data_IF_916635986204
#
_entry.id   IF_916635986204
#
_cell.length_a   1.000
_cell.length_b   1.000
_cell.length_c   1.000
_cell.angle_alpha   90.00
_cell.angle_beta   90.00
_cell.angle_gamma   90.00
#
_symmetry.space_group_name_H-M   'P 1'
#
loop_
_entity.id
_entity.type
_entity.pdbx_description
1 polymer ?
#
# COMPACT_ATOMS: atom_id res chain seq x y z
N UNK A 1 -1.47 -16.61 6.80
CA UNK A 1 -2.05 -15.47 6.68
C UNK A 1 -1.99 -14.78 5.26
N UNK A 2 -3.43 -14.52 4.93
CA UNK A 2 -3.37 -13.54 3.48
C UNK A 2 -4.52 -12.17 3.36
N UNK A 3 -3.87 -11.90 2.22
CA UNK A 3 -5.02 -10.72 2.05
C UNK A 3 -5.83 -11.46 0.65
N UNK A 4 -6.89 -11.56 0.27
CA UNK A 4 -7.38 -12.21 -0.50
C UNK A 4 -8.50 -10.79 -1.06
N UNK A 5 -9.12 -11.07 -2.36
CA UNK A 5 -9.87 -10.21 -2.95
C UNK A 5 -11.08 -11.48 -3.83
N UNK A 6 -12.15 -11.94 -3.43
CA UNK A 6 -12.62 -12.72 -4.55
C UNK A 6 -13.84 -11.84 -5.09
N UNK A 7 -14.05 -11.45 -6.75
CA UNK A 7 -14.66 -11.17 -7.37
C UNK A 7 -15.69 -10.19 -7.41
N UNK A 8 -14.30 -9.00 -6.75
CA UNK A 8 -14.93 -7.46 -6.10
C UNK A 8 -15.42 -6.90 -7.75
N UNK A 9 -16.30 -6.24 -7.06
CA UNK A 9 -17.26 -5.11 -8.13
C UNK A 9 -17.46 -3.81 -7.30
N UNK A 10 -17.33 -2.66 -7.78
CA UNK A 10 -17.29 -1.44 -7.28
C UNK A 10 -17.52 -0.59 -8.65
N UNK A 11 -18.43 0.26 -8.56
CA UNK A 11 -19.26 1.51 -9.24
C UNK A 11 -18.81 2.56 -8.25
N UNK A 12 -18.59 3.74 -9.33
CA UNK A 12 -18.86 5.03 -8.93
C UNK A 12 -19.92 5.70 -10.05
N UNK A 13 -20.88 6.06 -9.11
CA UNK A 13 -22.12 6.49 -10.35
C UNK A 13 -22.15 5.13 -12.07
N UNK A 14 -21.96 5.60 -12.87
CA UNK A 14 -21.85 4.89 -13.91
C UNK A 14 -20.35 4.28 -14.53
N UNK A 15 -19.28 4.96 -13.49
CA UNK A 15 -17.94 4.21 -13.77
C UNK A 15 -17.83 3.17 -13.03
N UNK A 16 -17.86 1.97 -13.91
CA UNK A 16 -16.97 0.38 -13.58
C UNK A 16 -15.94 0.85 -13.29
N UNK A 17 -15.11 0.42 -11.80
CA UNK A 17 -14.00 0.73 -11.46
C UNK A 17 -13.27 -0.23 -11.26
N UNK A 18 -14.06 -1.68 -10.28
CA UNK A 18 -13.27 -2.90 -10.49
C UNK A 18 -14.62 -4.02 -10.75
N UNK A 19 -14.27 -4.92 -11.78
CA UNK A 19 -15.09 -5.86 -12.49
C UNK A 19 -14.66 -7.71 -12.05
N UNK A 20 -15.33 -7.90 -11.14
CA UNK A 20 -14.63 -9.29 -11.39
C UNK A 20 -12.93 -9.30 -10.65
N UNK A 21 -12.60 -8.33 -9.97
CA UNK A 21 -11.49 -8.19 -9.73
C UNK A 21 -11.27 -9.26 -8.36
N UNK A 22 -10.28 -10.30 -8.45
CA UNK A 22 -9.73 -11.36 -8.08
C UNK A 22 -8.16 -11.24 -8.03
N UNK A 23 -7.59 -11.58 -6.54
CA UNK A 23 -5.93 -11.14 -6.45
C UNK A 23 -5.75 -12.13 -4.92
N UNK A 24 -5.24 -12.68 -4.24
CA UNK A 24 -4.36 -12.92 -3.26
C UNK A 24 -2.69 -12.65 -3.35
N UNK A 25 -2.39 -12.62 -1.70
CA UNK A 25 -1.46 -11.60 -1.45
C UNK A 25 -1.02 -12.65 -0.28
N UNK A 26 0.08 -13.53 -0.82
CA UNK A 26 0.52 -14.16 0.06
C UNK A 26 1.14 -13.70 1.16
N UNK A 27 1.52 -14.53 2.23
CA UNK A 27 1.82 -14.17 3.33
C UNK A 27 3.42 -14.25 3.36
N UNK A 28 4.04 -13.26 3.63
CA UNK A 28 5.31 -12.75 3.64
C UNK A 28 6.05 -12.37 2.58
N UNK A 29 4.91 -12.49 1.55
CA UNK A 29 5.68 -11.64 -0.18
C UNK A 29 5.32 -10.26 -0.01
N UNK A 30 5.92 -9.91 -1.05
CA UNK A 30 5.42 -8.26 -1.68
C UNK A 30 5.16 -8.26 -2.89
N UNK A 31 3.59 -8.40 -3.43
CA UNK A 31 2.69 -8.02 -3.63
C UNK A 31 2.78 -6.75 -4.45
N UNK A 32 2.91 -6.92 -5.76
CA UNK A 32 2.46 -4.80 -6.52
C UNK A 32 1.78 -5.22 -6.96
N UNK A 33 0.37 -4.67 -7.55
CA UNK A 33 -0.64 -4.18 -8.58
C UNK A 33 0.14 -3.05 -9.41
N UNK A 34 0.07 -3.62 -10.58
CA UNK A 34 0.87 -2.42 -11.38
C UNK A 34 -0.47 -2.52 -12.54
N UNK A 35 -0.70 -0.92 -13.19
CA UNK A 35 -1.48 -0.58 -14.10
C UNK A 35 -1.77 0.86 -14.75
N UNK A 36 -2.51 1.78 -15.13
CA UNK A 36 -2.65 2.52 -15.78
C UNK A 36 -3.22 3.58 -14.85
N UNK A 37 -2.89 4.67 -14.35
CA UNK A 37 -3.27 5.86 -13.25
C UNK A 37 -5.31 6.13 -13.34
N UNK A 38 -5.94 6.10 -12.46
CA UNK A 38 -7.32 5.37 -12.50
C UNK A 38 -8.10 3.97 -12.97
N UNK A 39 -7.43 3.14 -13.03
CA UNK A 39 -7.61 1.66 -13.55
C UNK A 39 -8.27 0.93 -11.97
N UNK A 40 -8.50 2.00 -10.74
CA UNK A 40 -8.78 0.98 -9.35
C UNK A 40 -8.07 0.66 -8.72
N UNK A 41 -6.72 0.71 -8.75
CA UNK A 41 -5.61 0.14 -7.41
C UNK A 41 -5.62 0.63 -6.11
N UNK A 42 -5.63 2.31 -6.47
CA UNK A 42 -6.15 2.65 -5.05
C UNK A 42 -7.64 2.44 -4.19
N UNK A 43 -8.35 1.81 -5.28
CA UNK A 43 -9.92 1.18 -4.92
C UNK A 43 -9.62 0.38 -3.99
N UNK A 44 -8.96 -0.62 -4.90
CA UNK A 44 -8.91 -1.99 -3.95
C UNK A 44 -8.18 -2.16 -2.59
N UNK A 45 -7.10 -1.31 -2.68
CA UNK A 45 -6.00 -0.78 -1.43
C UNK A 45 -6.94 -0.36 -0.66
N UNK A 46 -8.36 0.36 -0.61
CA UNK A 46 -9.26 0.95 0.41
C UNK A 46 -10.09 0.18 0.94
N UNK A 47 -10.54 -1.46 -0.02
CA UNK A 47 -11.43 -2.27 0.29
C UNK A 47 -11.06 -2.89 2.04
N UNK A 48 -9.40 -3.66 1.52
CA UNK A 48 -8.79 -4.34 2.84
C UNK A 48 -8.95 -3.33 4.51
N UNK A 49 -9.06 -2.16 4.19
CA UNK A 49 -9.10 -1.70 5.56
C UNK A 49 -10.67 -0.89 5.34
N UNK A 50 -11.80 -1.46 4.86
CA UNK A 50 -13.17 -0.81 4.51
C UNK A 50 -13.66 0.34 4.86
N UNK A 51 -12.90 1.46 4.15
CA UNK A 51 -12.58 2.80 3.68
C UNK A 51 -13.79 2.74 2.26
N UNK A 52 -13.33 1.72 1.59
CA UNK A 52 -14.64 1.87 0.29
C UNK A 52 -15.06 0.18 0.41
N UNK A 53 -16.27 0.32 0.67
CA UNK A 53 -16.66 -1.14 0.51
C UNK A 53 -17.47 -1.75 -1.21
N UNK A 54 -17.05 -2.39 -1.65
CA UNK A 54 -17.22 -3.35 -2.35
C UNK A 54 -19.05 -3.38 -2.98
N UNK A 55 -19.25 -3.00 -4.16
CA UNK A 55 -20.90 -3.30 -4.28
C UNK A 55 -21.01 -5.13 -4.32
N UNK A 56 -20.54 -5.69 -4.88
CA UNK A 56 -20.15 -7.29 -4.78
C UNK A 56 -18.72 -8.00 -4.68
N UNK A 57 -19.09 -9.37 -4.83
CA UNK A 57 -17.48 -9.84 -4.00
C UNK A 57 -16.96 -9.66 -2.71
N UNK A 58 -15.68 -10.27 -2.40
CA UNK A 58 -15.23 -10.36 -0.73
C UNK A 58 -13.69 -9.94 -0.63
N UNK A 59 -14.08 -9.45 0.75
CA UNK A 59 -12.55 -9.00 0.89
C UNK A 59 -12.37 -9.68 2.37
N UNK A 60 -10.95 -10.44 2.14
CA UNK A 60 -10.61 -11.11 3.42
C UNK A 60 -9.25 -10.99 3.90
N UNK A 61 -9.06 -10.27 4.94
CA UNK A 61 -7.52 -10.32 5.60
C UNK A 61 -7.80 -11.30 6.97
N UNK A 62 -6.92 -12.30 6.39
CA UNK A 62 -6.73 -13.68 7.21
C UNK A 62 -7.93 -14.57 7.03
N UNK A 63 -8.40 -14.54 8.08
CA UNK A 63 -10.07 -16.03 8.10
C UNK A 63 -11.07 -14.22 8.33
N UNK A 64 -11.10 -13.16 8.58
CA UNK A 64 -11.78 -12.04 8.50
C UNK A 64 -12.31 -11.49 7.16
N UNK A 65 -13.58 -11.65 7.01
CA UNK A 65 -14.68 -10.97 5.84
C UNK A 65 -14.71 -9.43 5.97
N UNK A 66 -14.02 -8.68 5.67
CA UNK A 66 -13.60 -7.11 5.91
C UNK A 66 -15.11 -6.40 5.37
N UNK A 67 -15.26 -6.78 3.91
CA UNK A 67 -16.80 -6.01 3.75
C UNK A 67 -17.50 -5.97 4.08
N UNK A 68 -18.09 -7.12 5.10
CA UNK A 68 -19.11 -7.26 6.21
C UNK A 68 -19.02 -6.49 7.44
N UNK A 69 -17.55 -6.16 7.63
CA UNK A 69 -17.90 -5.60 9.51
C UNK A 69 -17.77 -4.15 9.58
N UNK A 70 -18.35 -3.62 10.46
CA UNK A 70 -18.35 -2.85 10.89
C UNK A 70 -18.11 -2.55 12.44
N UNK A 71 -17.87 -1.56 12.90
CA UNK A 71 -17.49 -1.01 13.98
C UNK A 71 -15.99 -1.71 14.66
N UNK A 72 -16.27 -1.98 16.03
CA UNK A 72 -14.51 -2.84 16.72
C UNK A 72 -14.66 -4.11 16.08
N UNK A 73 -15.01 -4.58 15.67
CA UNK A 73 -14.65 -6.06 14.58
C UNK A 73 -13.27 -5.63 13.37
N UNK A 74 -14.16 -4.06 12.88
CA UNK A 74 -13.08 -3.51 11.61
C UNK A 74 -12.18 -2.82 12.56
N UNK A 75 -12.47 -2.34 13.66
CA UNK A 75 -11.27 -1.56 14.01
C UNK A 75 -9.95 -2.32 14.42
N UNK A 76 -10.18 -4.06 14.76
CA UNK A 76 -9.17 -4.85 15.18
C UNK A 76 -8.57 -5.22 13.73
N UNK A 77 -9.38 -5.87 12.91
CA UNK A 77 -8.63 -5.84 11.51
C UNK A 77 -7.51 -4.28 10.98
N UNK A 78 -7.97 -3.03 11.00
CA UNK A 78 -7.55 -2.10 11.14
C UNK A 78 -6.11 -1.81 11.39
N UNK A 79 -5.87 -2.19 12.59
CA UNK A 79 -5.13 -2.57 13.97
C UNK A 79 -3.81 -3.49 13.23
N UNK A 80 -4.35 -4.28 12.34
CA UNK A 80 -3.07 -5.34 11.59
C UNK A 80 -2.97 -5.03 10.92
N UNK A 81 -3.41 -3.43 10.02
CA UNK A 81 -2.99 -3.31 9.05
C UNK A 81 -2.21 -1.22 8.92
N UNK A 82 -1.19 -1.89 8.23
CA UNK A 82 -0.74 -0.24 7.83
C UNK A 82 -0.60 0.22 6.55
N UNK A 83 -1.41 1.36 6.64
CA UNK A 83 -1.25 2.23 5.26
C UNK A 83 -0.17 3.58 5.15
N UNK A 84 0.52 3.67 4.20
CA UNK A 84 1.12 4.38 3.43
C UNK A 84 0.52 4.90 2.48
N UNK A 85 0.23 6.53 2.56
CA UNK A 85 -1.09 6.97 1.50
C UNK A 85 0.17 7.99 1.04
N UNK A 86 -0.38 8.14 -0.65
CA UNK A 86 0.10 8.87 -1.53
C UNK A 86 0.94 10.14 -1.39
N UNK A 87 0.41 10.71 -0.39
CA UNK A 87 1.06 12.08 -0.17
C UNK A 87 1.31 12.10 1.41
N UNK A 88 2.18 10.77 2.33
CA UNK A 88 2.14 10.21 3.69
C UNK A 88 0.83 10.78 4.47
N UNK A 89 -0.28 11.90 4.02
CA UNK A 89 -1.26 12.01 4.75
C UNK A 89 -0.77 12.44 6.10
N UNK A 90 0.14 13.25 6.54
CA UNK A 90 0.35 13.58 8.05
C UNK A 90 -0.29 14.72 8.29
N UNK A 91 -0.74 15.10 8.95
CA UNK A 91 -1.62 15.91 10.12
C UNK A 91 -0.49 16.91 10.40
N UNK A 92 -0.77 18.18 9.25
CA UNK A 92 0.25 19.41 9.60
C UNK A 92 0.09 20.48 10.70
N UNK A 93 -0.88 20.02 11.28
CA UNK A 93 -1.25 20.98 12.88
C UNK A 93 -0.26 19.69 14.06
N UNK A 94 0.13 18.76 13.48
CA UNK A 94 0.71 18.14 14.49
C UNK A 94 2.21 18.02 14.83
N UNK A 95 3.51 17.69 15.38
CA UNK A 95 4.73 17.55 15.51
C UNK A 95 4.91 16.17 14.51
N UNK A 96 6.23 15.51 14.10
CA UNK A 96 6.16 14.28 13.37
C UNK A 96 5.95 13.11 14.97
N UNK A 97 6.57 13.25 15.97
CA UNK A 97 5.90 12.62 17.13
C UNK A 97 4.52 12.77 17.27
N UNK A 98 4.17 13.46 17.13
CA UNK A 98 1.89 13.32 17.83
C UNK A 98 1.76 12.44 16.28
N UNK A 99 2.39 12.66 15.07
CA UNK A 99 1.58 12.05 13.84
C UNK A 99 1.87 10.20 14.02
N UNK A 100 3.22 9.70 14.47
CA UNK A 100 3.43 8.89 14.89
C UNK A 100 2.64 8.21 15.70
N UNK A 101 2.30 9.16 17.11
CA UNK A 101 1.82 8.34 18.59
C UNK A 101 0.42 8.24 18.19
N UNK A 102 -0.12 9.27 16.95
CA UNK A 102 -2.02 9.04 17.04
C UNK A 102 -2.39 7.82 16.85
N UNK A 103 -1.97 6.73 16.71
CA UNK A 103 -2.40 5.39 16.59
C UNK A 103 -1.90 4.96 17.81
N UNK A 104 -0.85 4.54 18.36
CA UNK A 104 -0.15 4.34 19.99
C UNK A 104 -1.30 4.66 21.10
N UNK A 105 -1.93 5.90 21.05
CA UNK A 105 -2.63 6.76 22.41
C UNK A 105 -4.01 6.11 22.11
N UNK A 106 -4.46 6.19 20.69
CA UNK A 106 -5.52 5.68 20.35
C UNK A 106 -6.24 3.88 21.04
N UNK A 107 -4.95 3.00 20.77
CA UNK A 107 -5.57 1.70 21.70
C UNK A 107 -5.74 2.22 23.02
N UNK A 108 -4.78 2.89 23.84
CA UNK A 108 -4.68 2.58 25.12
C UNK A 108 -3.95 1.78 25.77
N UNK A 109 -3.18 1.39 25.06
CA UNK A 109 -2.68 -0.18 25.66
C UNK A 109 -1.13 0.21 26.09
N UNK A 110 -0.58 1.37 25.72
CA UNK A 110 0.85 1.83 26.25
C UNK A 110 0.78 3.03 26.92
N UNK A 111 1.44 3.45 27.65
CA UNK A 111 1.45 4.76 28.65
C UNK A 111 2.68 5.15 27.94
N UNK A 112 2.95 6.70 28.25
CA UNK A 112 3.77 7.55 27.25
C UNK A 112 5.20 7.62 27.22
N UNK A 113 6.04 7.18 28.21
CA UNK A 113 6.90 6.24 27.84
C UNK A 113 7.35 5.59 26.98
N UNK A 114 6.52 4.54 27.18
CA UNK A 114 6.48 3.36 26.44
C UNK A 114 6.19 3.67 24.56
N UNK A 115 4.99 4.58 24.21
CA UNK A 115 4.78 5.75 23.30
C UNK A 115 5.71 6.26 22.41
N UNK A 116 7.16 7.41 23.66
CA UNK A 116 8.47 7.82 23.38
C UNK A 116 9.12 6.84 22.56
N UNK A 117 9.36 5.57 23.31
CA UNK A 117 10.24 4.71 22.72
C UNK A 117 9.56 4.03 21.56
N UNK A 118 8.37 3.73 21.09
CA UNK A 118 8.03 3.63 19.65
C UNK A 118 8.17 3.88 18.74
N UNK A 119 7.83 5.78 19.13
CA UNK A 119 8.06 6.50 18.21
C UNK A 119 9.27 6.20 17.75
N UNK A 120 10.52 6.12 18.87
CA UNK A 120 11.55 6.49 17.97
C UNK A 120 11.98 5.48 17.66
N UNK A 121 12.30 4.58 18.22
CA UNK A 121 12.06 2.87 17.41
C UNK A 121 11.74 2.75 15.89
N UNK A 122 10.59 3.51 15.53
CA UNK A 122 9.70 3.14 14.03
C UNK A 122 10.43 4.72 13.32
N UNK A 123 10.90 5.60 13.76
CA UNK A 123 12.04 6.71 13.32
C UNK A 123 12.85 5.93 12.99
N UNK A 124 14.03 5.45 13.93
CA UNK A 124 14.99 5.44 13.32
C UNK A 124 14.79 3.99 12.35
N UNK A 125 13.89 3.42 12.64
CA UNK A 125 14.01 2.29 10.96
C UNK A 125 13.59 2.64 9.95
N UNK A 126 12.75 4.01 9.66
CA UNK A 126 13.19 5.02 8.59
C UNK A 126 14.20 5.78 8.02
N UNK A 127 15.40 5.94 9.06
CA UNK A 127 16.33 6.84 9.23
C UNK A 127 15.89 8.23 9.11
N UNK A 128 15.59 8.40 9.93
CA UNK A 128 14.94 9.62 10.74
C UNK A 128 14.51 10.47 11.93
N UNK A 129 16.03 10.40 12.43
CA UNK A 129 16.21 10.66 13.66
C UNK A 129 16.15 12.23 13.92
N UNK A 130 16.15 13.01 14.82
CA UNK A 130 15.91 13.98 15.60
C UNK A 130 15.07 14.70 15.06
N UNK A 131 13.71 14.23 14.40
CA UNK A 131 12.58 15.10 13.48
C UNK A 131 11.53 15.60 14.52
N UNK A 132 11.35 14.75 15.81
CA UNK A 132 10.36 14.42 16.49
C UNK A 132 9.42 15.65 16.76
N UNK A 133 10.50 16.73 16.78
CA UNK A 133 9.81 17.91 17.03
C UNK A 133 9.35 18.89 16.31
N UNK A 134 9.64 18.11 14.88
CA UNK A 134 9.78 19.17 13.80
C UNK A 134 8.14 19.07 13.28
N UNK A 135 7.83 20.14 12.62
CA UNK A 135 6.00 19.96 12.13
C UNK A 135 6.69 19.15 10.39
N UNK A 136 5.56 18.71 9.86
CA UNK A 136 5.41 18.01 8.39
C UNK A 136 6.12 19.34 7.29
N UNK A 137 5.67 20.29 7.23
CA UNK A 137 6.07 21.43 6.66
C UNK A 137 7.90 21.54 6.80
N UNK A 138 8.31 21.14 8.02
CA UNK A 138 9.53 21.49 7.81
C UNK A 138 10.72 20.35 7.10
N UNK A 139 9.94 19.29 6.48
CA UNK A 139 10.43 17.94 6.05
C UNK A 139 10.05 17.93 4.48
N UNK A 140 11.50 17.55 4.40
CA UNK A 140 11.54 17.27 2.85
C UNK A 140 10.48 16.40 2.27
N UNK A 141 10.22 16.01 1.23
CA UNK A 141 8.74 14.76 0.26
C UNK A 141 9.44 13.56 0.55
N UNK A 142 10.59 13.43 0.48
CA UNK A 142 11.44 11.77 0.77
C UNK A 142 11.30 11.58 2.58
N UNK A 143 11.37 12.81 3.24
CA UNK A 143 11.31 12.61 4.89
C UNK A 143 9.97 12.72 4.66
N UNK A 144 8.94 13.09 4.65
CA UNK A 144 7.42 12.66 5.09
C UNK A 144 6.79 12.01 4.52
N UNK A 145 7.52 11.29 3.56
CA UNK A 145 7.29 9.87 3.10
C UNK A 145 7.70 8.77 3.75
N UNK A 146 8.84 9.07 4.57
CA UNK A 146 9.34 7.91 5.71
C UNK A 146 8.48 8.05 6.52
N UNK A 147 8.35 9.58 7.29
CA UNK A 147 7.37 9.38 8.21
C UNK A 147 5.94 8.99 8.21
N UNK A 148 5.43 8.91 7.09
CA UNK A 148 4.25 8.39 6.77
C UNK A 148 4.51 6.88 6.88
N UNK A 149 5.51 6.16 6.39
CA UNK A 149 5.99 5.06 6.81
C UNK A 149 6.36 4.67 8.65
N UNK A 150 7.09 5.14 9.21
CA UNK A 150 6.63 5.43 10.32
C UNK A 150 6.05 5.19 11.45
N UNK A 151 4.76 6.15 11.13
CA UNK A 151 3.35 5.95 11.22
C UNK A 151 2.52 4.69 11.28
N UNK A 152 2.54 4.15 10.33
CA UNK A 152 2.07 2.81 9.76
C UNK A 152 2.63 1.97 10.52
N UNK A 153 3.87 2.07 10.60
CA UNK A 153 5.02 0.66 11.59
C UNK A 153 4.65 0.85 12.79
N UNK A 154 4.19 2.03 13.69
CA UNK A 154 4.44 2.17 14.67
C UNK A 154 3.71 0.85 15.43
N UNK A 155 1.80 0.95 15.08
CA UNK A 155 1.29 -0.42 15.62
C UNK A 155 1.93 -1.74 15.12
N UNK A 156 2.88 -2.43 14.93
CA UNK A 156 3.79 -3.34 14.62
C UNK A 156 2.47 -4.26 14.24
N UNK A 157 1.84 -3.55 12.16
CA UNK A 157 0.98 -4.49 12.07
C UNK A 157 1.73 -5.47 11.23
N UNK A 158 0.90 -6.84 10.88
CA UNK A 158 1.21 -7.67 9.61
C UNK A 158 0.92 -7.34 8.52
N UNK A 159 0.49 -6.62 8.12
CA UNK A 159 0.37 -5.86 6.69
C UNK A 159 0.74 -4.41 6.72
N UNK A 160 1.44 -3.78 5.30
CA UNK A 160 1.78 -3.07 4.83
C UNK A 160 1.03 -2.70 3.79
N UNK A 161 0.29 -1.68 3.36
CA UNK A 161 -0.65 -1.52 2.03
C UNK A 161 0.23 0.10 1.61
N UNK A 162 0.94 0.00 0.60
CA UNK A 162 1.37 0.75 -0.10
C UNK A 162 0.60 1.45 -1.61
N UNK A 163 -0.06 2.78 -1.25
CA UNK A 163 -1.04 3.84 -2.34
C UNK A 163 0.40 4.68 -2.72
N UNK A 164 1.02 4.51 -4.53
CA UNK A 164 1.56 5.23 -4.95
C UNK A 164 2.86 5.15 -4.26
N UNK A 165 3.91 4.53 -3.48
CA UNK A 165 4.77 5.74 -2.48
C UNK A 165 6.06 6.63 -2.76
N UNK A 166 6.16 6.22 -4.24
CA UNK A 166 7.74 6.92 -4.80
C UNK A 166 6.96 8.04 -5.63
N UNK A 167 5.50 8.32 -6.20
CA UNK A 167 5.02 9.37 -6.62
C UNK A 167 5.70 10.18 -6.36
N UNK A 168 6.03 11.62 -7.66
CA UNK A 168 6.21 12.70 -6.97
C UNK A 168 7.80 12.98 -5.93
N UNK A 169 8.35 12.21 -6.21
CA UNK A 169 10.00 11.93 -5.73
C UNK A 169 10.84 11.83 -7.06
N UNK A 170 12.31 12.36 -6.52
CA UNK A 170 13.33 12.28 -7.68
C UNK A 170 14.11 10.81 -7.61
N UNK A 171 14.67 10.56 -8.76
CA UNK A 171 15.10 8.76 -8.90
C UNK A 171 15.61 8.58 -7.65
N UNK A 172 16.83 9.31 -7.00
CA UNK A 172 17.37 8.88 -5.76
C UNK A 172 16.47 8.85 -4.77
N UNK A 173 15.38 9.77 -4.11
CA UNK A 173 15.23 9.17 -3.13
C UNK A 173 13.52 8.05 -3.70
N UNK A 174 13.36 7.55 -4.67
CA UNK A 174 12.34 6.52 -5.06
C UNK A 174 13.25 5.19 -4.46
N UNK A 175 14.60 5.13 -4.99
CA UNK A 175 15.66 4.31 -4.65
C UNK A 175 15.69 3.85 -2.94
N UNK A 176 15.51 4.97 -2.22
CA UNK A 176 15.58 5.03 -0.81
C UNK A 176 13.83 4.32 -0.23
N UNK A 177 12.62 4.98 -0.89
CA UNK A 177 11.51 4.19 -0.75
C UNK A 177 11.85 2.64 -0.58
N UNK A 178 12.16 2.19 -1.87
CA UNK A 178 11.85 0.95 -2.36
C UNK A 178 13.23 -0.07 -1.30
N UNK A 179 14.35 0.24 -0.99
CA UNK A 179 14.60 -0.15 0.29
C UNK A 179 14.47 -0.42 0.91
N UNK A 180 13.05 0.56 1.90
CA UNK A 180 13.04 1.11 2.91
C UNK A 180 11.23 -0.05 2.41
N UNK A 181 10.88 -0.30 1.97
CA UNK A 181 9.83 -0.88 1.24
C UNK A 181 10.79 -2.81 1.52
N UNK A 182 11.45 -2.90 1.14
CA UNK A 182 12.02 -4.40 1.40
C UNK A 182 12.82 -4.49 2.96
N UNK A 183 13.13 -3.64 3.18
CA UNK A 183 13.64 -3.48 4.74
C UNK A 183 12.40 -4.22 5.72
N UNK A 184 11.14 -3.34 5.77
CA UNK A 184 9.95 -3.63 6.20
C UNK A 184 9.16 -4.93 6.13
N UNK A 185 9.35 -5.60 5.14
CA UNK A 185 9.58 -7.12 4.66
C UNK A 185 10.70 -7.67 5.91
N UNK A 186 11.94 -7.64 5.24
CA UNK A 186 13.23 -8.58 5.98
C UNK A 186 13.07 -8.32 7.52
N UNK A 187 12.62 -7.13 8.05
CA UNK A 187 13.27 -6.94 9.69
C UNK A 187 12.24 -7.03 10.44
N UNK A 188 10.69 -6.81 10.00
CA UNK A 188 9.47 -7.17 10.56
C UNK A 188 8.51 -8.21 10.07
N UNK A 189 9.23 -8.96 9.28
CA UNK A 189 8.11 -9.99 8.35
C UNK A 189 6.75 -9.89 8.11
N UNK A 190 6.68 -8.48 7.38
CA UNK A 190 5.43 -7.95 7.03
C UNK A 190 4.89 -8.59 5.72
N UNK A 191 3.59 -8.89 5.43
CA UNK A 191 3.14 -8.77 4.18
C UNK A 191 2.88 -7.76 3.95
N UNK A 192 3.14 -7.68 2.31
CA UNK A 192 3.08 -6.29 1.79
C UNK A 192 2.25 -6.09 0.77
N UNK A 193 1.16 -5.15 0.37
CA UNK A 193 0.76 -5.15 -0.88
C UNK A 193 1.24 -3.48 -1.43
N UNK A 194 1.55 -3.45 -2.76
CA UNK A 194 2.36 -1.84 -3.13
C UNK A 194 1.06 -1.74 -4.25
N UNK A 195 0.89 -0.34 -4.61
CA UNK A 195 0.11 -0.55 -6.27
C UNK A 195 1.26 0.71 -6.22
N UNK A 196 1.52 0.99 -7.90
CA UNK A 196 2.40 2.10 -8.14
C UNK A 196 2.01 2.10 -10.25
N UNK A 197 2.37 2.72 -11.03
CA UNK A 197 2.55 2.85 -12.05
C UNK A 197 4.21 2.82 -12.56
N UNK A 198 4.85 2.70 -11.49
CA UNK A 198 6.20 3.24 -11.93
C UNK A 198 6.77 1.39 -11.66
N UNK A 199 7.18 1.11 -12.73
CA UNK A 199 7.45 -0.32 -13.41
C UNK A 199 9.01 -0.62 -12.72
N UNK A 200 10.03 0.52 -12.48
CA UNK A 200 10.96 0.61 -12.31
C UNK A 200 11.26 0.02 -11.02
N UNK A 201 10.22 0.34 -10.05
CA UNK A 201 10.26 0.80 -8.56
C UNK A 201 9.50 -0.84 -8.38
N UNK A 202 8.36 -1.12 -9.20
CA UNK A 202 7.50 -2.71 -9.12
C UNK A 202 8.56 -3.48 -9.42
N UNK A 203 9.90 -4.06 -10.10
CA UNK A 203 10.35 -4.90 -10.57
C UNK A 203 11.62 -4.91 -9.60
N UNK A 204 11.84 -4.08 -8.59
CA UNK A 204 12.94 -4.27 -7.56
C UNK A 204 12.10 -3.96 -6.34
N UNK A 205 11.41 -4.41 -5.95
CA UNK A 205 10.43 -4.53 -4.81
C UNK A 205 9.61 -5.89 -4.75
N UNK A 206 9.56 -6.10 -5.71
CA UNK A 206 8.24 -7.39 -5.67
C UNK A 206 8.39 -8.77 -5.53
N UNK A 207 8.13 -9.53 -5.13
CA UNK A 207 8.38 -10.75 -5.11
C UNK A 207 6.92 -11.36 -5.77
N UNK A 208 6.06 -10.86 -6.04
CA UNK A 208 4.96 -10.91 -7.20
C UNK A 208 4.31 -9.34 -7.88
N UNK A 209 3.59 -10.01 -9.17
CA UNK A 209 3.46 -8.97 -10.03
C UNK A 209 1.87 -8.76 -10.50
N UNK A 210 1.27 -8.45 -10.12
CA UNK A 210 -0.20 -7.99 -11.06
C UNK A 210 -0.52 -7.41 -11.27
N UNK A 211 -0.98 -7.36 -12.66
CA UNK A 211 -1.43 -6.32 -13.65
C UNK A 211 -3.28 -6.13 -13.70
N UNK A 212 -3.15 -4.91 -13.44
CA UNK A 212 -4.64 -4.17 -13.42
C UNK A 212 -5.07 -3.51 -14.21
N UNK A 213 -5.48 -3.99 -15.31
CA UNK A 213 -6.63 -3.61 -16.73
C UNK A 213 -8.07 -3.31 -16.60
N UNK A 214 -8.86 -2.81 -16.77
CA UNK A 214 -10.24 -2.78 -17.08
C UNK A 214 -10.86 -3.35 -15.97
N UNK A 215 -10.66 -2.54 -14.58
CA UNK A 215 -11.31 -3.40 -13.26
C UNK A 215 -10.49 -4.76 -13.39
N UNK A 216 -9.91 -5.84 -13.56
CA UNK A 216 -9.88 -6.99 -13.63
C UNK A 216 -8.39 -7.07 -13.85
N UNK A 217 -7.69 -7.90 -13.02
CA UNK A 217 -6.50 -8.65 -12.68
C UNK A 217 -6.36 -9.25 -14.25
N UNK A 218 -5.24 -8.70 -15.01
CA UNK A 218 -4.87 -9.13 -16.55
C UNK A 218 -3.62 -10.44 -16.40
N UNK A 219 -3.17 -10.36 -15.63
CA UNK A 219 -1.74 -11.66 -15.34
C UNK A 219 -1.24 -10.73 -14.04
N UNK A 220 -0.96 -12.61 -13.27
CA UNK A 220 0.14 -12.54 -12.31
C UNK A 220 1.04 -13.50 -12.17
N UNK A 221 2.04 -13.15 -12.00
CA UNK A 221 3.48 -13.85 -11.67
C UNK A 221 4.51 -13.34 -11.31
N UNK A 222 5.83 -13.77 -11.13
CA UNK A 222 7.01 -13.50 -10.98
C UNK A 222 7.01 -12.18 -11.67
N UNK A 223 8.05 -11.08 -11.29
CA UNK A 223 8.27 -10.19 -12.26
C UNK A 223 8.72 -9.92 -13.40
N UNK A 224 10.09 -11.23 -13.27
CA UNK A 224 11.13 -11.29 -14.44
C UNK A 224 9.54 -11.86 -15.48
N UNK A 225 9.14 -12.35 -15.41
CA UNK A 225 7.62 -13.55 -16.15
C UNK A 225 6.94 -12.62 -17.08
N UNK A 226 7.01 -11.12 -16.67
CA UNK A 226 5.82 -10.77 -17.56
C UNK A 226 6.11 -10.02 -18.55
N UNK A 227 8.15 -9.96 -19.29
CA UNK A 227 8.35 -9.50 -20.27
C UNK A 227 8.20 -10.34 -21.35
N UNK A 228 7.77 -11.75 -20.88
CA UNK A 228 7.31 -13.04 -21.94
C UNK A 228 6.12 -13.54 -22.13
N UNK A 229 4.98 -13.05 -21.60
CA UNK A 229 3.45 -12.50 -21.59
C UNK A 229 3.24 -12.02 -23.42
N UNK A 230 2.44 -13.35 -23.81
CA UNK A 230 1.81 -12.81 -25.07
C UNK A 230 0.31 -12.44 -24.54
N UNK A 231 0.14 -11.19 -23.82
CA UNK A 231 -0.95 -10.26 -24.05
C UNK A 231 -1.14 -9.15 -24.46
N UNK A 232 -1.24 -8.21 -25.64
CA UNK A 232 -1.08 -7.00 -25.85
C UNK A 232 -1.39 -5.85 -24.97
N UNK A 233 -2.38 -6.22 -23.78
CA UNK A 233 -2.34 -5.12 -22.57
C UNK A 233 -1.11 -4.94 -22.07
N UNK A 234 -0.63 -6.25 -21.79
CA UNK A 234 0.17 -6.21 -20.94
C UNK A 234 1.07 -5.90 -21.41
N UNK A 235 1.62 -6.46 -22.75
CA UNK A 235 3.56 -5.71 -23.57
C UNK A 235 2.83 -4.37 -23.92
N UNK A 236 1.92 -4.26 -24.25
CA UNK A 236 1.70 -2.34 -24.36
C UNK A 236 1.77 -1.24 -23.35
N UNK A 237 1.27 -1.66 -22.12
CA UNK A 237 1.72 -1.22 -20.59
C UNK A 237 3.03 -1.19 -20.46
N UNK A 238 3.59 -2.59 -20.43
CA UNK A 238 5.26 -2.45 -19.68
C UNK A 238 6.03 -1.97 -20.85
N UNK A 239 5.89 -1.42 -22.00
CA UNK A 239 6.49 -0.78 -23.31
C UNK A 239 6.38 0.06 -23.52
N UNK A 240 5.41 1.09 -23.08
CA UNK A 240 4.77 2.00 -22.98
C UNK A 240 4.19 2.21 -25.05
N UNK A 241 3.49 1.59 -25.13
CA UNK A 241 3.08 0.74 -26.65
C UNK A 241 1.72 1.13 -26.87
N UNK A 242 0.96 2.48 -27.29
CA UNK A 242 -0.49 2.45 -27.18
C UNK A 242 -1.36 1.91 -28.09
N UNK A 243 -0.35 1.49 -29.15
CA UNK A 243 -1.07 0.58 -30.64
C UNK A 243 -1.74 -0.64 -29.67
N UNK A 244 -0.64 -1.33 -28.96
CA UNK A 244 -1.18 -2.51 -28.56
C UNK A 244 -1.71 -1.87 -27.23
N UNK A 245 -1.63 -1.65 -26.73
CA UNK A 245 -2.89 -0.50 -25.68
C UNK A 245 -4.04 -0.39 -26.20
N UNK A 246 -4.54 0.11 -27.25
CA UNK A 246 -5.83 0.29 -27.61
C UNK A 246 -6.40 -0.63 -28.43
N UNK A 247 -5.66 -1.62 -28.72
CA UNK A 247 -6.34 -3.23 -29.38
C UNK A 247 -6.74 -3.90 -28.53
N UNK A 248 -6.27 -3.30 -26.93
CA UNK A 248 -6.58 -4.46 -26.00
C UNK A 248 -7.59 -3.65 -24.99
N UNK A 249 -7.77 -2.47 -25.38
CA UNK A 249 -9.08 -1.82 -24.50
C UNK A 249 -10.67 -1.42 -25.51
#
# INVERSE_FOLDING_TARGET
MSIRFVDLEKRFGDNVVLDGFSLEVPDGDITTIIGPSGSGKSTCLKTVIGLIRPDAGEVWVDERRVDTLEGDPLYEVRRTVGFVFQFAALFDSMTIFDNVAMGLRRTGELDEAAIGERVRESLDLVDLEGVEDKMPSQLSGGMRKRAGVARAVALRPQYLLYDEPTTGLDPVTVTVIDRLILRMRDELGVTSLVITHDLESAYRVSDRLAMLHQGRIRWVGAPEAIRDVDDPAVQGFIRGEPELWEEAS
#
